data_IF_209824605588
#
_entry.id   IF_209824605588
#
_cell.length_a   1.000
_cell.length_b   1.000
_cell.length_c   1.000
_cell.angle_alpha   90.00
_cell.angle_beta   90.00
_cell.angle_gamma   90.00
#
_symmetry.space_group_name_H-M   'P 1'
#
loop_
_entity.id
_entity.type
_entity.pdbx_description
1 polymer ?
#
# COMPACT_ATOMS: atom_id res chain seq x y z
N UNK A 1 28.34 -19.62 18.39
CA UNK A 1 28.30 -19.69 16.68
C UNK A 1 26.72 -19.38 16.56
N UNK A 2 26.13 -17.74 17.11
CA UNK A 2 24.84 -17.84 16.57
C UNK A 2 24.37 -16.55 16.01
N UNK A 3 24.98 -15.87 15.24
CA UNK A 3 25.09 -14.44 14.52
C UNK A 3 24.58 -14.25 13.33
N UNK A 4 23.53 -15.41 13.23
CA UNK A 4 23.05 -15.71 11.37
C UNK A 4 20.89 -14.85 11.28
N UNK A 5 21.06 -14.83 12.68
CA UNK A 5 19.35 -14.59 12.34
C UNK A 5 18.72 -13.65 12.67
N UNK A 6 19.37 -12.50 13.10
CA UNK A 6 18.97 -11.09 13.13
C UNK A 6 19.13 -10.42 12.04
N UNK A 7 19.51 -10.45 11.25
CA UNK A 7 18.99 -10.29 9.88
C UNK A 7 17.97 -9.99 9.09
N UNK A 8 16.99 -10.99 9.26
CA UNK A 8 15.63 -10.82 8.56
C UNK A 8 14.50 -9.45 9.39
N UNK A 9 14.68 -9.61 10.60
CA UNK A 9 14.30 -8.91 11.84
C UNK A 9 14.22 -7.70 11.39
N UNK A 10 15.78 -7.03 11.44
CA UNK A 10 15.71 -5.81 11.12
C UNK A 10 15.05 -5.11 9.84
N UNK A 11 14.93 -6.43 8.65
CA UNK A 11 14.49 -5.69 7.32
C UNK A 11 13.20 -5.43 7.62
N UNK A 12 12.77 -6.36 7.97
CA UNK A 12 11.24 -6.24 8.27
C UNK A 12 10.47 -4.83 9.52
N UNK A 13 11.65 -4.85 10.82
CA UNK A 13 11.30 -3.28 11.41
C UNK A 13 11.37 -2.12 10.32
N UNK A 14 12.74 -2.43 9.72
CA UNK A 14 12.72 -1.15 8.21
C UNK A 14 11.27 -0.67 7.73
N UNK A 15 10.62 -2.25 7.32
CA UNK A 15 9.47 -1.84 6.18
C UNK A 15 8.76 -1.56 7.54
N UNK A 16 8.34 -1.60 8.60
CA UNK A 16 7.44 -1.30 9.46
C UNK A 16 7.38 0.17 10.07
N UNK A 17 8.98 0.65 10.24
CA UNK A 17 9.39 2.05 10.55
C UNK A 17 8.72 2.48 9.41
N UNK A 18 9.11 2.41 8.15
CA UNK A 18 8.81 3.13 7.13
C UNK A 18 7.29 3.03 6.82
N UNK A 19 6.41 1.80 7.28
CA UNK A 19 5.09 2.14 6.84
C UNK A 19 4.72 2.89 7.83
N UNK A 20 4.74 2.96 9.36
CA UNK A 20 4.47 4.03 10.25
C UNK A 20 4.79 5.15 10.11
N UNK A 21 5.81 5.69 9.06
CA UNK A 21 6.36 7.33 9.00
C UNK A 21 5.34 7.54 7.94
N UNK A 22 5.20 6.48 6.81
CA UNK A 22 3.93 7.27 5.99
C UNK A 22 2.93 7.36 6.62
N UNK A 23 2.32 6.53 7.17
CA UNK A 23 0.72 6.67 7.90
C UNK A 23 0.89 8.05 9.00
N UNK A 24 2.06 8.62 9.82
CA UNK A 24 2.05 9.33 10.58
C UNK A 24 2.31 10.40 9.81
N UNK A 25 2.81 11.04 8.52
CA UNK A 25 3.29 11.72 7.73
C UNK A 25 1.74 11.90 6.62
N UNK A 26 1.06 11.21 6.62
CA UNK A 26 -0.71 11.27 6.02
C UNK A 26 -1.42 11.50 7.17
N UNK A 27 -1.56 11.17 8.52
CA UNK A 27 -2.26 11.88 9.81
C UNK A 27 -1.84 13.01 10.31
N UNK A 28 -0.99 13.44 10.05
CA UNK A 28 -0.41 14.54 10.97
C UNK A 28 -0.75 15.96 10.02
N UNK A 29 -1.93 15.86 9.32
CA UNK A 29 -2.77 16.89 9.35
C UNK A 29 -1.47 18.03 8.26
N UNK A 30 -0.37 17.51 7.72
CA UNK A 30 0.55 18.30 6.72
C UNK A 30 -1.47 18.22 5.36
N UNK A 31 -1.28 19.19 4.64
CA UNK A 31 -2.32 19.26 3.84
C UNK A 31 -1.32 18.91 2.55
N UNK A 32 -1.21 17.75 2.21
CA UNK A 32 -1.11 16.77 1.40
C UNK A 32 -2.04 16.88 0.01
N UNK A 33 -2.53 17.91 0.08
CA UNK A 33 -3.41 18.02 -0.94
C UNK A 33 -2.47 18.36 -2.30
N UNK A 34 -1.71 17.72 -3.29
CA UNK A 34 -1.71 18.39 -4.92
C UNK A 34 -2.80 18.75 -5.50
N UNK A 35 -2.98 19.23 -6.01
CA UNK A 35 -3.94 20.00 -6.89
C UNK A 35 -5.61 19.36 -6.04
N UNK A 36 -5.67 19.73 -4.61
CA UNK A 36 -6.88 19.89 -4.16
C UNK A 36 -7.28 18.12 -4.29
N UNK A 37 -6.50 16.90 -4.67
CA UNK A 37 -6.40 15.90 -4.37
C UNK A 37 -5.82 14.80 -3.25
N UNK A 38 -6.35 14.39 -2.24
CA UNK A 38 -5.84 13.58 -1.22
C UNK A 38 -4.76 12.46 -1.79
N UNK A 39 -3.38 12.98 -1.05
CA UNK A 39 -2.65 11.58 -1.26
C UNK A 39 -2.21 10.23 -0.33
N UNK A 40 -2.52 9.62 -1.22
CA UNK A 40 -2.64 7.94 -0.24
C UNK A 40 -1.84 6.71 -0.77
N UNK A 41 -0.58 7.00 -0.05
CA UNK A 41 0.67 6.09 -0.25
C UNK A 41 0.73 5.42 0.67
N UNK A 42 -0.39 4.92 1.75
CA UNK A 42 -0.33 3.91 2.38
C UNK A 42 -0.39 2.66 1.50
N UNK A 43 -1.90 1.98 0.31
CA UNK A 43 -1.55 1.34 -0.70
C UNK A 43 -0.10 0.91 -1.53
N UNK A 44 0.39 1.66 -1.66
CA UNK A 44 1.86 1.40 -2.59
C UNK A 44 2.66 0.61 -1.73
N UNK A 45 3.00 0.53 -0.27
CA UNK A 45 3.55 -0.30 0.80
C UNK A 45 3.30 -1.49 0.25
N UNK A 46 2.32 -2.10 0.58
CA UNK A 46 1.95 -3.43 0.75
C UNK A 46 2.26 -3.88 -1.00
N UNK A 47 2.01 -3.45 -1.84
CA UNK A 47 2.44 -3.40 -2.98
C UNK A 47 3.84 -3.40 -3.21
N UNK A 48 4.77 -2.71 -2.74
CA UNK A 48 6.24 -2.55 -2.80
C UNK A 48 6.83 -3.76 -2.21
N UNK A 49 6.26 -4.14 -1.05
CA UNK A 49 7.02 -5.34 -0.07
C UNK A 49 5.96 -6.34 -0.79
N UNK A 50 4.87 -6.58 -1.42
CA UNK A 50 4.47 -8.12 -1.94
C UNK A 50 5.90 -8.17 -3.41
N UNK A 51 6.26 -7.20 -4.37
CA UNK A 51 6.89 -7.40 -5.06
C UNK A 51 8.25 -7.82 -4.97
N UNK A 52 8.54 -7.11 -3.37
CA UNK A 52 10.12 -7.69 -3.52
C UNK A 52 10.30 -8.64 -2.57
N UNK A 53 9.40 -9.44 -1.68
CA UNK A 53 9.81 -9.85 -0.66
C UNK A 53 8.41 -11.26 -1.08
N UNK A 54 7.45 -11.12 -1.42
CA UNK A 54 7.10 -12.22 -1.78
C UNK A 54 5.47 -12.32 -0.96
N UNK A 55 4.27 -13.44 -1.45
CA UNK A 55 3.21 -13.47 -0.64
C UNK A 55 3.13 -13.14 0.82
N UNK A 56 3.46 -14.17 1.43
CA UNK A 56 3.40 -13.85 3.17
C UNK A 56 3.21 -12.78 3.81
N UNK A 57 4.74 -11.67 3.28
CA UNK A 57 5.27 -10.03 3.68
C UNK A 57 4.46 -9.73 2.99
N UNK A 58 3.81 -9.73 2.12
CA UNK A 58 3.15 -8.78 1.21
C UNK A 58 2.10 -9.06 1.85
N UNK A 59 1.34 -10.03 2.15
CA UNK A 59 -0.09 -10.65 3.01
C UNK A 59 -0.05 -9.42 4.62
N UNK A 60 1.58 -9.60 5.36
CA UNK A 60 1.86 -9.24 6.82
C UNK A 60 1.46 -7.55 6.94
N UNK A 61 2.23 -7.13 5.70
CA UNK A 61 2.04 -5.82 5.39
C UNK A 61 1.38 -5.43 5.19
N UNK A 62 0.35 -6.07 4.12
CA UNK A 62 -1.52 -5.70 3.72
C UNK A 62 -1.83 -5.23 5.45
N UNK A 63 -2.30 -6.52 5.70
CA UNK A 63 -2.88 -6.56 6.87
C UNK A 63 -2.79 -5.66 8.18
N UNK A 64 -1.22 -5.04 8.39
CA UNK A 64 -0.75 -3.78 9.20
C UNK A 64 -1.37 -2.78 8.44
N UNK A 65 -0.94 -2.59 7.17
CA UNK A 65 -1.74 -1.53 6.32
C UNK A 65 -3.07 -1.15 6.48
N UNK A 66 -3.87 -2.37 6.22
CA UNK A 66 -5.22 -1.92 6.37
C UNK A 66 -5.83 -1.47 7.88
N UNK A 67 -4.64 -2.10 8.69
CA UNK A 67 -5.60 -1.45 10.25
C UNK A 67 -5.08 -0.27 11.09
N UNK A 68 -3.92 0.43 10.09
CA UNK A 68 -3.62 1.89 10.18
C UNK A 68 -4.91 2.48 9.33
N UNK A 69 -5.00 2.32 8.32
CA UNK A 69 -5.94 2.67 7.40
C UNK A 69 -7.67 2.88 8.24
N UNK A 70 -8.18 1.37 8.67
CA UNK A 70 -8.92 1.87 9.72
C UNK A 70 -8.99 2.45 10.91
N UNK A 71 -7.75 2.75 11.21
CA UNK A 71 -7.73 3.60 12.97
C UNK A 71 -7.76 5.37 12.32
N UNK A 72 -7.06 5.69 10.85
CA UNK A 72 -6.55 6.81 10.41
C UNK A 72 -7.62 7.29 9.79
N UNK A 73 -8.54 6.86 8.65
CA UNK A 73 -9.50 7.30 7.77
C UNK A 73 -11.10 6.94 8.33
N UNK A 74 -11.27 6.15 8.22
CA UNK A 74 -12.71 5.37 8.29
C UNK A 74 -13.54 4.78 9.67
N UNK A 75 -12.83 4.77 10.48
CA UNK A 75 -13.21 3.80 11.92
C UNK A 75 -12.96 2.39 11.66
N UNK A 76 -13.27 1.69 12.81
CA UNK A 76 -12.74 0.61 13.34
C UNK A 76 -13.81 -0.42 12.38
N UNK A 77 -13.59 -0.85 10.92
CA UNK A 77 -14.97 -1.62 10.60
C UNK A 77 -14.13 -3.09 10.19
N UNK A 78 -13.19 -3.17 10.19
CA UNK A 78 -12.44 -4.58 9.84
C UNK A 78 -12.31 -4.75 8.61
N UNK A 79 -12.84 -4.15 7.30
CA UNK A 79 -13.06 -4.36 6.05
C UNK A 79 -11.57 -4.28 5.47
N UNK A 80 -11.08 -2.95 5.78
CA UNK A 80 -9.88 -2.44 5.23
C UNK A 80 -8.48 -3.87 5.20
N UNK A 81 -8.34 -4.15 6.66
CA UNK A 81 -7.11 -4.96 6.76
C UNK A 81 -7.45 -6.53 6.17
N UNK A 82 -8.70 -7.01 5.99
CA UNK A 82 -9.01 -7.93 5.17
C UNK A 82 -8.70 -7.28 4.00
N UNK A 83 -9.15 -6.89 3.22
CA UNK A 83 -9.00 -6.43 1.80
C UNK A 83 -7.50 -6.13 1.47
N UNK A 84 -6.60 -5.35 2.11
CA UNK A 84 -5.23 -5.42 1.85
C UNK A 84 -4.24 -6.43 2.11
N UNK A 85 -4.74 -7.66 3.38
CA UNK A 85 -4.42 -8.71 3.53
C UNK A 85 -4.30 -9.96 2.07
N UNK A 86 -5.35 -10.00 1.52
CA UNK A 86 -5.79 -11.01 0.68
C UNK A 86 -5.09 -10.24 -0.52
N UNK A 87 -5.34 -8.56 -0.63
CA UNK A 87 -4.55 -8.04 -1.68
C UNK A 87 -2.95 -7.94 -1.76
N UNK A 88 -2.37 -8.18 -0.85
CA UNK A 88 -0.90 -8.37 -0.60
C UNK A 88 -0.56 -9.56 -0.88
N UNK A 89 -1.25 -10.62 -0.49
CA UNK A 89 -1.18 -12.35 -0.77
C UNK A 89 -1.24 -12.03 -1.98
N UNK A 90 -2.53 -12.02 -2.76
CA UNK A 90 -2.50 -11.94 -4.40
C UNK A 90 -1.64 -11.28 -5.12
N UNK A 91 -1.18 -10.15 -4.66
CA UNK A 91 -0.09 -9.76 -5.61
C UNK A 91 1.80 -9.88 -5.39
N UNK A 92 1.37 -10.77 -4.16
CA UNK A 92 2.80 -11.13 -4.07
C UNK A 92 2.86 -12.89 -4.79
N UNK A 93 1.53 -13.20 -4.99
CA UNK A 93 1.80 -14.67 -5.36
C UNK A 93 1.52 -14.76 -7.39
N UNK A 94 0.94 -13.71 -7.52
CA UNK A 94 1.09 -12.72 -8.68
C UNK A 94 2.67 -12.20 -9.07
N UNK A 95 3.06 -11.91 -8.26
CA UNK A 95 4.40 -10.86 -8.45
C UNK A 95 5.49 -12.33 -8.86
N UNK A 96 5.56 -13.34 -8.11
CA UNK A 96 6.50 -14.46 -8.03
C UNK A 96 5.94 -14.98 -9.25
N UNK A 97 5.50 -15.55 -10.40
CA UNK A 97 4.45 -15.91 -11.25
C UNK A 97 4.95 -14.97 -12.71
N UNK A 98 4.45 -13.77 -12.55
CA UNK A 98 4.26 -12.70 -13.63
C UNK A 98 5.23 -12.05 -13.84
N UNK A 99 5.67 -11.64 -12.78
CA UNK A 99 6.34 -9.65 -12.94
C UNK A 99 7.34 -10.23 -12.17
N UNK A 100 8.54 -9.17 -13.34
CA UNK A 100 9.90 -8.90 -13.16
C UNK A 100 9.76 -8.11 -11.60
N UNK A 101 10.36 -8.15 -10.84
CA UNK A 101 11.30 -7.08 -9.94
C UNK A 101 11.41 -5.53 -10.37
N UNK A 102 10.45 -4.69 -11.41
CA UNK A 102 10.70 -3.48 -11.86
C UNK A 102 9.47 -2.93 -11.66
N UNK A 103 10.25 -1.21 -11.74
CA UNK A 103 8.81 -0.42 -11.39
C UNK A 103 7.74 -0.27 -12.08
N UNK A 104 7.60 -0.78 -13.34
CA UNK A 104 6.07 -0.64 -14.09
C UNK A 104 5.28 -1.88 -13.47
N UNK A 105 5.95 -3.17 -12.64
CA UNK A 105 4.98 -4.31 -12.06
C UNK A 105 4.28 -4.05 -10.74
N UNK A 106 5.56 -2.63 -9.90
CA UNK A 106 4.99 -2.08 -8.93
C UNK A 106 3.75 -1.34 -9.21
N UNK A 107 3.79 -0.14 -10.07
CA UNK A 107 2.74 0.79 -10.60
C UNK A 107 1.39 -0.01 -11.20
N UNK A 108 1.72 -1.21 -11.76
CA UNK A 108 0.31 -2.12 -11.82
C UNK A 108 -0.14 -2.48 -10.80
N UNK A 109 0.59 -3.02 -10.06
CA UNK A 109 0.01 -3.92 -8.59
C UNK A 109 -0.83 -2.49 -7.72
N UNK A 110 0.30 -1.33 -7.47
CA UNK A 110 -0.62 -0.19 -6.68
C UNK A 110 -1.33 0.33 -7.09
N UNK A 111 -2.06 0.15 -8.72
CA UNK A 111 -2.58 1.16 -8.97
C UNK A 111 -4.31 -0.21 -9.58
N UNK A 112 -3.70 -0.93 -9.74
CA UNK A 112 -4.86 -2.35 -9.68
C UNK A 112 -5.51 -2.14 -7.96
N UNK A 113 -4.88 -2.36 -6.88
CA UNK A 113 -4.67 -2.18 -5.60
C UNK A 113 -6.03 -0.98 -5.14
N UNK A 114 -5.17 0.29 -5.45
CA UNK A 114 -6.10 1.37 -5.19
C UNK A 114 -7.56 1.61 -5.76
N UNK A 115 -7.33 1.19 -7.26
CA UNK A 115 -8.88 1.24 -7.89
C UNK A 115 -9.74 -0.19 -7.61
N UNK A 116 -9.29 -1.11 -7.06
CA UNK A 116 -10.12 -2.34 -6.30
C UNK A 116 -10.85 -1.59 -4.75
N UNK A 117 -9.86 -1.12 -3.84
CA UNK A 117 -10.28 -0.66 -2.69
C UNK A 117 -11.33 0.62 -3.10
N UNK A 118 -10.98 1.64 -4.57
CA UNK A 118 -11.70 2.36 -4.47
C UNK A 118 -13.06 2.44 -5.02
N UNK A 119 -13.12 1.49 -5.79
CA UNK A 119 -14.55 0.30 -6.18
C UNK A 119 -15.29 -0.26 -4.90
N UNK A 120 -14.59 -0.48 -4.10
CA UNK A 120 -15.17 -0.90 -2.73
C UNK A 120 -15.72 -0.11 -1.99
N UNK A 121 -14.97 1.05 -1.91
CA UNK A 121 -15.47 2.42 -0.89
C UNK A 121 -16.48 3.00 -1.37
N UNK A 122 -16.42 3.17 -3.00
CA UNK A 122 -18.11 3.41 -3.43
C UNK A 122 -18.70 2.59 -3.85
N UNK A 123 -18.86 1.25 -3.80
CA UNK A 123 -19.94 0.49 -3.40
C UNK A 123 -20.50 0.73 -2.49
N UNK A 124 -19.78 0.25 -0.99
CA UNK A 124 -20.24 0.65 0.10
C UNK A 124 -21.03 2.23 0.41
N UNK A 125 -20.33 3.13 -0.08
CA UNK A 125 -20.94 4.57 -0.25
C UNK A 125 -22.35 4.80 -0.82
N UNK A 126 -22.48 3.85 -1.74
CA UNK A 126 -23.88 3.83 -2.43
C UNK A 126 -24.69 3.20 -2.12
N UNK A 127 -24.48 2.06 -1.34
CA UNK A 127 -25.46 0.90 -0.45
C UNK A 127 -25.78 1.33 0.85
N UNK A 128 -24.82 1.86 1.44
CA UNK A 128 -25.45 2.21 2.97
C UNK A 128 -25.86 3.78 3.12
N UNK A 129 -25.68 5.10 1.58
CA UNK A 129 -25.74 6.15 1.65
C UNK A 129 -26.68 6.46 0.83
N UNK A 130 -27.61 6.32 -0.09
CA UNK A 130 -28.28 6.54 -0.67
C UNK A 130 -27.91 7.79 -1.21
N UNK A 131 -27.73 8.46 -2.14
CA UNK A 131 -27.39 9.79 -3.03
C UNK A 131 -25.87 10.18 -3.23
N UNK A 132 -24.91 9.81 -3.02
CA UNK A 132 -23.41 10.62 -3.75
C UNK A 132 -23.56 10.51 -5.50
N UNK A 133 -23.11 11.97 -5.66
CA UNK A 133 -23.15 12.30 -6.76
C UNK A 133 -21.68 11.48 -7.33
N UNK A 134 -22.12 10.73 -8.27
CA UNK A 134 -21.41 9.51 -9.50
C UNK A 134 -20.02 10.31 -9.74
N UNK A 135 -20.19 11.46 -10.66
CA UNK A 135 -19.22 11.57 -11.49
C UNK A 135 -18.29 12.12 -10.89
N UNK A 136 -18.53 12.97 -9.23
CA UNK A 136 -17.73 14.06 -8.35
C UNK A 136 -16.73 12.47 -7.32
N UNK A 137 -17.73 11.41 -7.06
CA UNK A 137 -16.61 10.52 -6.34
C UNK A 137 -15.51 10.03 -7.26
N UNK A 138 -16.46 9.30 -8.80
CA UNK A 138 -15.16 9.66 -9.41
C UNK A 138 -13.83 9.87 -9.77
N UNK A 139 -14.25 11.57 -10.39
CA UNK A 139 -13.28 12.54 -10.19
C UNK A 139 -12.28 12.12 -9.53
N UNK A 140 -12.51 12.40 -7.88
CA UNK A 140 -11.70 12.32 -6.89
C UNK A 140 -11.30 10.78 -6.83
N UNK A 141 -11.41 9.82 -6.95
CA UNK A 141 -11.11 8.55 -7.19
C UNK A 141 -9.51 8.62 -8.16
N UNK A 142 -10.17 9.09 -9.56
CA UNK A 142 -9.10 8.97 -10.03
C UNK A 142 -7.77 9.80 -9.97
N UNK A 143 -8.20 11.13 -9.16
CA UNK A 143 -7.05 12.43 -9.16
C UNK A 143 -6.03 11.46 -7.75
N UNK A 144 -6.56 10.80 -6.60
CA UNK A 144 -6.10 10.53 -5.90
C UNK A 144 -5.36 9.24 -6.21
N UNK A 145 -5.69 8.38 -7.07
CA UNK A 145 -4.87 7.39 -8.30
C UNK A 145 -3.92 8.05 -8.63
N UNK A 146 -4.07 8.58 -9.66
CA UNK A 146 -3.34 9.47 -10.74
C UNK A 146 -2.30 9.79 -9.86
N UNK A 147 -2.58 10.81 -8.54
CA UNK A 147 -1.52 11.60 -7.33
C UNK A 147 -0.54 10.59 -7.14
N UNK A 148 -1.18 9.41 -6.49
CA UNK A 148 -0.53 8.61 -5.48
C UNK A 148 0.41 7.57 -6.05
N UNK A 149 0.35 7.51 -7.67
CA UNK A 149 0.55 6.60 -9.26
C UNK A 149 1.90 7.55 -9.33
N UNK A 150 1.83 8.82 -9.42
CA UNK A 150 2.74 9.50 -9.52
C UNK A 150 3.83 9.74 -8.09
N UNK A 151 3.65 9.23 -7.58
CA UNK A 151 4.15 9.52 -6.10
C UNK A 151 4.58 8.55 -5.58
N UNK A 152 4.45 7.13 -6.35
CA UNK A 152 4.40 6.23 -5.89
C UNK A 152 6.28 5.92 -6.25
N UNK A 153 7.00 6.14 -7.24
CA UNK A 153 8.90 6.31 -7.03
C UNK A 153 9.32 6.51 -5.38
N UNK A 154 8.11 7.53 -4.93
CA UNK A 154 8.94 7.60 -3.48
C UNK A 154 8.97 6.23 -2.31
N UNK A 155 8.08 5.44 -2.44
CA UNK A 155 7.91 4.11 -1.91
C UNK A 155 8.72 3.12 -2.89
N UNK A 156 8.54 3.05 -3.96
CA UNK A 156 9.25 2.11 -4.23
C UNK A 156 11.16 2.14 -4.14
N UNK A 157 11.94 3.56 -4.26
CA UNK A 157 12.88 3.61 -4.24
C UNK A 157 13.40 3.11 -3.00
N UNK A 158 13.34 3.34 -1.59
CA UNK A 158 13.25 2.73 -0.80
C UNK A 158 12.99 1.53 -0.02
N UNK A 159 12.07 0.99 -0.38
CA UNK A 159 11.81 -0.19 -0.45
C UNK A 159 12.77 -1.07 -0.88
N UNK A 160 13.13 -0.94 -2.37
CA UNK A 160 13.72 -1.39 -3.21
C UNK A 160 15.44 -1.33 -2.76
N UNK A 161 15.45 -0.46 -2.17
CA UNK A 161 16.94 -0.03 -1.66
C UNK A 161 16.87 -1.07 -0.61
N UNK A 162 16.45 -0.78 1.00
CA UNK A 162 16.45 -2.22 1.37
C UNK A 162 16.05 -3.18 1.19
N UNK A 163 15.18 -3.93 0.27
CA UNK A 163 15.82 -4.92 -0.44
C UNK A 163 17.08 -5.39 -0.95
N UNK A 164 17.48 -4.65 -1.63
CA UNK A 164 18.68 -4.73 -2.26
C UNK A 164 19.77 -4.69 -1.39
N UNK A 165 20.12 -3.83 -0.76
CA UNK A 165 20.66 -4.03 0.66
C UNK A 165 20.98 -5.24 1.22
N UNK A 166 20.10 -6.00 1.48
CA UNK A 166 19.97 -7.14 2.11
C UNK A 166 19.93 -8.16 1.40
N UNK A 167 19.61 -8.43 0.21
CA UNK A 167 19.83 -9.60 -1.03
C UNK A 167 21.59 -9.15 -1.17
N UNK A 168 22.31 -8.25 -1.58
CA UNK A 168 23.51 -7.99 -1.51
C UNK A 168 24.58 -8.69 -0.41
N UNK A 169 24.05 -9.36 0.74
CA UNK A 169 24.97 -9.28 2.11
C UNK A 169 24.40 -10.73 2.49
N UNK A 170 23.24 -11.65 1.40
CA UNK A 170 23.85 -12.80 1.48
C UNK A 170 24.26 -13.65 0.33
#
# INVERSE_FOLDING_TARGET
MSMRRDRPVLKTILYLVFLVLIYVLETANIPLMLFGFHIDLLPCIPAAVALMEGPFFGGLFGLLTGVLYDVGFTGVDGLFPLYYMLFGIAAGAVSMRFLRRMFPSMLLLSTCGMLLIGMMRYGFSVLLFAHAPFPLAFQSMCGEILVSTLLSPLVYFPVRTIARRFDRML
#
